data_IF_302123395863
#
_entry.id   IF_302123395863
#
_cell.length_a   1.000
_cell.length_b   1.000
_cell.length_c   1.000
_cell.angle_alpha   90.00
_cell.angle_beta   90.00
_cell.angle_gamma   90.00
#
_symmetry.space_group_name_H-M   'P 1'
#
loop_
_entity.id
_entity.type
_entity.pdbx_description
1 polymer ?
#
# COMPACT_ATOMS: atom_id res chain seq x y z
N UNK A 1 67.99 -11.53 13.37
CA UNK A 1 66.61 -11.99 13.59
C UNK A 1 65.97 -11.23 13.05
N UNK A 2 65.33 -11.14 11.68
CA UNK A 2 64.18 -10.30 11.44
C UNK A 2 63.06 -10.18 11.76
N UNK A 3 62.16 -9.67 12.48
CA UNK A 3 61.01 -9.69 13.32
C UNK A 3 60.04 -9.63 11.79
N UNK A 4 59.37 -10.28 11.81
CA UNK A 4 58.49 -10.43 11.17
C UNK A 4 56.98 -9.40 11.08
N UNK A 5 56.64 -8.13 10.25
CA UNK A 5 55.63 -7.58 10.87
C UNK A 5 54.27 -8.15 10.07
N UNK A 6 53.46 -8.13 10.90
CA UNK A 6 51.83 -8.34 10.01
C UNK A 6 51.57 -7.67 8.55
N UNK A 7 51.28 -8.24 7.85
CA UNK A 7 50.89 -7.53 6.29
C UNK A 7 49.95 -6.42 6.42
N UNK A 8 49.82 -5.65 6.02
CA UNK A 8 49.10 -4.62 6.29
C UNK A 8 47.83 -4.66 4.82
N UNK A 9 47.16 -5.44 4.62
CA UNK A 9 46.20 -5.69 3.59
C UNK A 9 45.88 -6.71 3.30
N UNK A 10 45.09 -6.67 2.56
CA UNK A 10 43.61 -7.87 1.86
C UNK A 10 45.09 -8.62 1.06
N UNK A 11 45.65 -10.30 1.71
CA UNK A 11 46.21 -11.05 0.30
C UNK A 11 45.61 -11.46 -0.96
N UNK A 12 45.92 -11.52 -1.69
CA UNK A 12 45.41 -12.47 -2.46
C UNK A 12 44.57 -13.53 -2.72
N UNK A 13 44.62 -14.33 -1.24
CA UNK A 13 43.91 -15.32 -0.97
C UNK A 13 42.46 -14.26 -0.53
N UNK A 14 42.60 -13.42 -0.09
CA UNK A 14 41.66 -12.79 0.78
C UNK A 14 40.65 -11.64 -0.38
N UNK A 15 41.18 -11.25 -1.48
CA UNK A 15 40.68 -10.88 -2.89
C UNK A 15 40.38 -11.55 -3.47
N UNK A 16 40.29 -13.48 -3.46
CA UNK A 16 39.61 -14.01 -3.95
C UNK A 16 38.39 -14.28 -3.30
N UNK A 17 38.42 -14.75 -2.04
CA UNK A 17 37.11 -15.02 -1.30
C UNK A 17 35.94 -13.86 -1.17
N UNK A 18 36.76 -12.75 -1.27
CA UNK A 18 35.68 -11.16 -1.35
C UNK A 18 35.09 -11.94 -2.10
N UNK A 19 35.34 -11.95 -3.45
CA UNK A 19 35.28 -11.93 -5.01
C UNK A 19 33.88 -13.15 -4.78
N UNK A 20 34.76 -14.38 -4.24
CA UNK A 20 33.30 -15.56 -4.11
C UNK A 20 32.27 -14.93 -3.32
N UNK A 21 32.12 -14.28 -2.23
CA UNK A 21 31.35 -13.79 -1.81
C UNK A 21 30.53 -12.86 -1.76
N UNK A 22 30.94 -12.10 -3.09
CA UNK A 22 30.01 -11.00 -3.53
C UNK A 22 29.62 -12.15 -4.79
N UNK A 23 29.81 -12.54 -5.41
CA UNK A 23 29.32 -13.87 -6.32
C UNK A 23 27.91 -14.37 -5.53
N UNK A 24 28.21 -14.87 -4.43
CA UNK A 24 27.14 -16.14 -3.58
C UNK A 24 25.93 -14.94 -3.33
N UNK A 25 26.59 -13.56 -2.63
CA UNK A 25 25.56 -13.02 -1.58
C UNK A 25 24.72 -11.96 -2.81
N UNK A 26 25.09 -11.82 -4.10
CA UNK A 26 24.64 -11.16 -5.41
C UNK A 26 23.03 -11.88 -5.42
N UNK A 27 22.71 -13.00 -6.00
CA UNK A 27 21.21 -13.00 -5.69
C UNK A 27 20.17 -12.82 -4.98
N UNK A 28 20.92 -13.33 -3.58
CA UNK A 28 20.06 -12.54 -2.61
C UNK A 28 19.91 -10.83 -2.35
N UNK A 29 21.12 -10.53 -2.48
CA UNK A 29 21.23 -8.79 -2.63
C UNK A 29 20.56 -8.36 -3.77
N UNK A 30 20.32 -8.91 -4.73
CA UNK A 30 19.60 -8.40 -5.87
C UNK A 30 17.94 -8.55 -5.65
N UNK A 31 17.84 -9.84 -5.23
CA UNK A 31 16.39 -10.46 -4.97
C UNK A 31 15.88 -9.01 -3.48
N UNK A 32 16.54 -9.32 -2.78
CA UNK A 32 15.86 -8.08 -1.15
C UNK A 32 16.00 -6.62 -2.00
N UNK A 33 17.14 -6.01 -2.33
CA UNK A 33 16.87 -4.67 -3.81
C UNK A 33 15.46 -4.79 -4.23
N UNK A 34 15.41 -5.44 -5.11
CA UNK A 34 14.22 -4.96 -5.94
C UNK A 34 12.36 -5.65 -5.42
N UNK A 35 12.65 -6.51 -4.31
CA UNK A 35 11.05 -6.61 -3.50
C UNK A 35 11.20 -5.90 -2.21
N UNK A 36 12.23 -5.45 -1.50
CA UNK A 36 12.25 -4.90 -0.21
C UNK A 36 12.76 -3.41 -0.38
N UNK A 37 13.74 -2.68 -0.80
CA UNK A 37 14.05 -1.45 -1.18
C UNK A 37 13.71 -0.66 -2.11
N UNK A 38 13.37 -0.81 -3.22
CA UNK A 38 12.62 -0.45 -4.19
C UNK A 38 11.64 0.08 -3.71
N UNK A 39 10.53 -0.85 -3.50
CA UNK A 39 8.86 0.21 -2.73
C UNK A 39 9.32 0.45 -1.62
N UNK A 40 10.51 0.53 -0.43
CA UNK A 40 10.47 1.48 0.08
C UNK A 40 11.23 3.06 -0.05
N UNK A 41 12.24 2.89 -1.02
CA UNK A 41 12.05 3.89 -1.83
C UNK A 41 11.62 4.51 -2.67
N UNK A 42 10.13 3.52 -3.32
CA UNK A 42 8.91 4.76 -3.74
C UNK A 42 8.37 5.22 -2.43
N UNK A 43 7.88 4.36 -1.68
CA UNK A 43 7.20 5.19 -0.31
C UNK A 43 7.60 6.20 0.63
N UNK A 44 9.09 6.08 0.65
CA UNK A 44 10.07 7.57 0.82
C UNK A 44 9.98 9.03 -0.44
N UNK A 45 9.79 8.56 -1.28
CA UNK A 45 9.51 9.51 -2.67
C UNK A 45 8.64 10.36 -2.56
N UNK A 46 7.21 9.07 -2.57
CA UNK A 46 5.70 9.78 -2.75
C UNK A 46 5.91 10.21 -0.98
N UNK A 47 6.22 9.97 -0.11
CA UNK A 47 6.01 10.82 1.10
C UNK A 47 6.78 12.35 1.33
N UNK A 48 7.41 12.74 0.04
CA UNK A 48 7.69 13.84 0.10
C UNK A 48 6.74 14.99 -0.51
N UNK A 49 5.69 14.22 -1.69
CA UNK A 49 4.90 15.04 -2.67
C UNK A 49 3.51 14.81 -1.70
N UNK A 50 2.56 16.25 -2.13
CA UNK A 50 1.18 16.11 -2.23
C UNK A 50 0.40 15.65 -2.89
N UNK A 51 0.70 13.88 -2.67
CA UNK A 51 -0.25 13.22 -3.67
C UNK A 51 -1.83 13.08 -2.84
N UNK A 52 -3.07 12.97 -3.49
CA UNK A 52 -4.03 12.34 -2.99
C UNK A 52 -4.33 11.34 -4.02
N UNK A 53 -5.57 10.71 -3.68
CA UNK A 53 -6.02 9.16 -4.82
C UNK A 53 -6.18 9.74 -5.78
N UNK A 54 -6.87 11.13 -6.22
CA UNK A 54 -7.20 11.43 -7.29
C UNK A 54 -5.66 11.53 -8.60
N UNK A 55 -4.74 12.04 -7.84
CA UNK A 55 -3.36 12.05 -8.59
C UNK A 55 -2.48 11.05 -8.94
N UNK A 56 -2.80 9.94 -8.86
CA UNK A 56 -2.57 9.03 -9.18
C UNK A 56 -2.41 8.28 -10.44
N UNK A 57 -3.04 8.69 -11.33
CA UNK A 57 -3.17 8.17 -12.86
C UNK A 57 -2.53 9.96 -13.43
N UNK A 58 -1.95 9.68 -14.83
CA UNK A 58 -1.24 10.98 -15.60
C UNK A 58 -2.46 11.86 -16.23
N UNK A 59 -2.29 13.22 -15.91
CA UNK A 59 -3.35 14.03 -17.15
C UNK A 59 -3.37 13.66 -17.96
N UNK A 60 -4.84 13.25 -18.18
CA UNK A 60 -4.88 12.92 -19.73
C UNK A 60 -6.07 13.75 -20.23
N UNK A 61 -6.31 14.02 -21.51
CA UNK A 61 -7.50 14.29 -22.36
C UNK A 61 -8.19 13.33 -22.51
N UNK A 62 -9.60 13.46 -21.84
CA UNK A 62 -10.79 12.50 -22.02
C UNK A 62 -11.75 13.22 -22.66
N UNK A 63 -11.99 12.85 -24.53
CA UNK A 63 -12.95 13.05 -25.17
C UNK A 63 -14.07 12.36 -24.84
N UNK A 64 -15.63 12.73 -25.37
CA UNK A 64 -16.69 12.43 -25.35
C UNK A 64 -17.74 12.99 -26.77
N UNK A 65 -17.71 12.12 -27.86
CA UNK A 65 -18.17 12.29 -29.04
C UNK A 65 -19.78 12.08 -29.04
N UNK A 66 -20.71 13.11 -29.49
CA UNK A 66 -22.22 12.91 -29.84
C UNK A 66 -22.61 13.88 -30.96
N UNK A 67 -23.39 13.15 -31.59
CA UNK A 67 -24.11 13.38 -32.64
C UNK A 67 -25.35 13.94 -32.19
N UNK A 68 -25.41 15.20 -32.52
CA UNK A 68 -26.57 16.45 -32.20
C UNK A 68 -27.56 16.81 -33.30
N UNK A 69 -28.86 17.10 -33.36
CA UNK A 69 -29.06 18.22 -34.78
C UNK A 69 -30.39 16.68 -35.50
N UNK A 70 -30.67 17.10 -36.46
CA UNK A 70 -31.90 16.51 -37.68
C UNK A 70 -31.86 16.80 -39.26
N UNK A 71 -31.41 15.97 -40.09
CA UNK A 71 -31.62 16.92 -41.35
C UNK A 71 -30.54 17.86 -41.93
N UNK A 72 -31.01 19.14 -41.59
CA UNK A 72 -29.98 20.53 -42.33
C UNK A 72 -29.26 21.24 -41.33
N UNK A 73 -29.38 20.54 -40.09
CA UNK A 73 -28.51 20.98 -38.56
C UNK A 73 -27.79 20.05 -37.97
N UNK A 74 -27.30 18.61 -38.85
CA UNK A 74 -26.80 17.75 -38.17
C UNK A 74 -25.10 18.36 -37.71
N UNK A 75 -24.79 18.31 -36.29
CA UNK A 75 -23.15 18.67 -36.09
C UNK A 75 -22.98 16.84 -34.99
N UNK A 76 -21.70 17.19 -35.44
CA UNK A 76 -20.89 16.36 -34.73
C UNK A 76 -20.10 16.96 -33.57
N UNK A 77 -20.68 16.67 -32.19
CA UNK A 77 -20.01 17.21 -31.17
C UNK A 77 -18.84 16.54 -30.11
N UNK A 78 -17.70 17.15 -30.25
CA UNK A 78 -16.96 16.55 -29.40
C UNK A 78 -16.74 17.43 -28.02
N UNK A 79 -16.52 16.93 -27.11
CA UNK A 79 -16.12 17.25 -25.83
C UNK A 79 -15.03 16.46 -25.46
N UNK A 80 -13.74 17.84 -25.32
CA UNK A 80 -12.88 17.47 -24.70
C UNK A 80 -12.75 17.93 -22.77
N UNK A 81 -11.96 16.82 -22.41
CA UNK A 81 -11.76 17.45 -21.08
C UNK A 81 -10.67 16.93 -20.31
N UNK A 82 -9.80 18.14 -19.26
CA UNK A 82 -8.64 17.46 -18.46
C UNK A 82 -9.13 16.77 -17.67
N UNK A 83 -8.64 15.47 -17.45
CA UNK A 83 -9.01 14.72 -16.37
C UNK A 83 -8.39 14.86 -15.32
N UNK A 84 -7.45 15.75 -15.31
CA UNK A 84 -6.89 16.51 -13.55
C UNK A 84 -7.63 17.67 -13.44
N UNK A 85 -7.91 18.00 -11.64
CA UNK A 85 -8.70 18.91 -11.57
C UNK A 85 -7.60 20.67 -11.43
N UNK A 86 -6.18 20.26 -11.26
CA UNK A 86 -5.13 20.96 -10.89
C UNK A 86 -3.56 21.19 -12.13
N UNK A 87 -3.44 20.06 -12.73
CA UNK A 87 -2.64 20.04 -13.52
C UNK A 87 -2.75 20.74 -14.97
N UNK A 88 -2.07 21.00 -15.89
CA UNK A 88 -2.47 21.30 -17.06
C UNK A 88 -2.03 20.07 -18.21
N UNK A 89 -2.70 20.21 -19.38
CA UNK A 89 -2.13 19.11 -19.91
C UNK A 89 -1.59 20.40 -21.29
N UNK A 90 -0.48 20.05 -21.97
CA UNK A 90 -0.07 20.80 -23.11
C UNK A 90 -0.03 19.91 -24.73
N UNK A 91 -0.16 20.31 -25.75
CA UNK A 91 -0.46 20.16 -27.03
C UNK A 91 -1.13 19.38 -27.20
N UNK A 92 -2.66 19.34 -26.40
CA UNK A 92 -3.80 18.23 -26.75
C UNK A 92 -4.13 18.61 -28.43
N UNK A 93 -4.53 17.54 -28.87
CA UNK A 93 -4.54 17.01 -30.36
C UNK A 93 -5.81 15.90 -30.47
N UNK A 94 -6.88 16.38 -30.85
CA UNK A 94 -8.16 15.22 -31.37
C UNK A 94 -7.64 14.85 -32.85
N UNK A 95 -7.71 13.90 -33.07
CA UNK A 95 -7.96 12.84 -34.34
C UNK A 95 -9.06 11.97 -34.51
N UNK A 96 -9.95 12.22 -35.46
CA UNK A 96 -10.23 10.98 -35.86
C UNK A 96 -11.30 11.08 -37.38
N UNK A 97 -11.95 10.34 -38.09
CA UNK A 97 -12.81 10.20 -39.17
C UNK A 97 -13.76 10.33 -39.17
N UNK A 98 -14.11 11.16 -39.96
CA UNK A 98 -16.20 11.00 -40.34
C UNK A 98 -16.50 9.86 -41.16
N UNK A 99 -17.92 9.62 -40.48
CA UNK A 99 -18.29 8.46 -40.67
C UNK A 99 -18.86 8.55 -42.05
N UNK A 100 -18.75 7.04 -43.12
CA UNK A 100 -19.04 7.60 -44.24
C UNK A 100 -20.85 7.80 -44.48
N UNK A 101 -21.07 8.89 -45.62
CA UNK A 101 -22.51 8.82 -45.34
C UNK A 101 -23.03 10.49 -45.00
N UNK A 102 -22.02 11.12 -44.82
CA UNK A 102 -21.94 12.46 -44.27
C UNK A 102 -20.88 13.70 -45.20
N UNK A 103 -20.87 14.84 -45.57
CA UNK A 103 -20.16 15.68 -46.25
C UNK A 103 -20.12 16.98 -44.84
N UNK A 104 -19.07 17.12 -44.83
CA UNK A 104 -18.62 18.39 -43.81
C UNK A 104 -18.96 19.52 -45.20
N UNK A 105 -19.53 20.43 -43.83
CA UNK A 105 -19.93 21.64 -44.09
C UNK A 105 -19.56 22.85 -43.73
N UNK A 106 -19.01 22.61 -42.40
CA UNK A 106 -18.14 23.70 -42.10
C UNK A 106 -17.63 22.98 -40.58
N UNK A 107 -16.37 23.28 -40.52
CA UNK A 107 -15.63 22.68 -39.12
C UNK A 107 -15.06 24.00 -38.05
N UNK A 108 -14.71 23.67 -37.04
CA UNK A 108 -13.95 24.60 -36.26
C UNK A 108 -12.52 24.93 -37.19
N UNK A 109 -12.09 26.37 -36.89
CA UNK A 109 -11.03 26.92 -37.14
C UNK A 109 -9.91 26.00 -37.14
N UNK A 110 -9.82 25.63 -36.03
CA UNK A 110 -8.33 24.66 -35.11
C UNK A 110 -8.57 23.52 -35.82
N UNK A 111 -9.22 23.18 -36.80
CA UNK A 111 -9.36 21.46 -37.41
C UNK A 111 -9.22 21.31 -39.23
N UNK A 112 -7.86 20.33 -38.90
CA UNK A 112 -7.18 20.09 -40.47
C UNK A 112 -7.80 19.18 -40.91
N UNK A 113 -8.64 19.21 -42.19
CA UNK A 113 -8.88 18.03 -42.85
C UNK A 113 -8.06 17.46 -44.26
N UNK A 114 -7.43 16.21 -43.92
CA UNK A 114 -7.01 15.42 -44.91
C UNK A 114 -8.11 14.04 -45.56
N UNK A 115 -8.89 14.68 -46.50
CA UNK A 115 -9.78 13.57 -47.06
C UNK A 115 -11.03 13.69 -45.72
N UNK A 116 -11.46 12.12 -45.29
CA UNK A 116 -12.69 11.71 -44.22
C UNK A 116 -12.00 12.14 -42.95
N UNK A 117 -10.37 11.93 -42.79
CA UNK A 117 -9.74 12.24 -41.18
C UNK A 117 -9.53 13.63 -41.10
N UNK A 118 -9.58 14.02 -40.02
CA UNK A 118 -9.66 15.06 -39.08
C UNK A 118 -8.77 15.37 -38.29
N UNK A 119 -7.92 16.08 -38.03
CA UNK A 119 -6.62 16.54 -36.61
C UNK A 119 -7.31 18.09 -36.25
N UNK A 120 -7.56 18.50 -35.00
CA UNK A 120 -7.95 19.36 -34.29
C UNK A 120 -6.88 19.86 -33.33
N UNK A 121 -6.20 20.47 -33.45
CA UNK A 121 -4.97 21.70 -32.20
C UNK A 121 -5.98 22.24 -31.78
N UNK A 122 -5.94 21.84 -30.26
CA UNK A 122 -6.75 22.23 -28.89
C UNK A 122 -5.95 23.62 -28.00
N UNK A 123 -4.67 23.17 -28.56
CA UNK A 123 -3.54 23.93 -27.69
C UNK A 123 -3.14 22.97 -26.16
N UNK A 124 -3.28 24.00 -25.12
CA UNK A 124 -3.02 23.15 -24.01
C UNK A 124 -4.40 23.47 -23.03
N UNK A 125 -4.64 22.83 -22.49
CA UNK A 125 -6.03 22.61 -21.31
C UNK A 125 -5.40 22.94 -19.71
N UNK A 126 -5.42 23.69 -18.97
CA UNK A 126 -5.66 23.93 -17.40
C UNK A 126 -6.31 22.85 -16.98
N UNK A 127 -5.86 22.74 -15.83
CA UNK A 127 -6.83 22.03 -14.70
C UNK A 127 -8.60 22.35 -14.84
N UNK A 128 -8.90 21.25 -14.99
CA UNK A 128 -10.35 20.95 -14.80
C UNK A 128 -10.97 21.72 -15.73
N UNK A 129 -10.40 22.16 -16.94
CA UNK A 129 -10.67 22.74 -18.64
C UNK A 129 -11.83 22.07 -19.22
N UNK A 130 -12.48 22.09 -19.86
CA UNK A 130 -13.59 21.44 -20.96
C UNK A 130 -13.44 22.40 -22.15
N UNK A 131 -13.47 21.55 -23.83
CA UNK A 131 -12.78 22.29 -24.49
C UNK A 131 -14.50 21.45 -25.86
N UNK A 132 -14.70 22.61 -26.58
CA UNK A 132 -16.06 21.86 -27.83
C UNK A 132 -15.64 22.08 -28.67
N UNK A 133 -15.67 21.56 -29.87
CA UNK A 133 -15.36 21.43 -31.36
C UNK A 133 -17.10 20.68 -31.79
N UNK A 134 -17.32 21.96 -32.71
CA UNK A 134 -18.46 21.25 -33.31
C UNK A 134 -18.12 20.97 -35.32
N UNK A 135 -18.54 20.23 -35.40
CA UNK A 135 -18.23 20.06 -36.78
C UNK A 135 -19.73 19.75 -37.22
N UNK A 136 -19.89 20.85 -38.81
CA UNK A 136 -21.64 20.68 -39.11
C UNK A 136 -21.32 20.01 -40.35
N UNK A 137 -22.29 18.87 -40.47
CA UNK A 137 -22.22 17.92 -41.41
C UNK A 137 -23.50 17.84 -42.21
N UNK A 138 -23.94 17.69 -43.49
CA UNK A 138 -24.94 16.98 -44.32
C UNK A 138 -24.93 15.98 -44.34
N UNK A 139 -26.14 15.19 -44.30
CA UNK A 139 -26.86 13.42 -44.69
C UNK A 139 -26.66 13.33 -46.19
N UNK A 140 -25.58 12.66 -46.69
CA UNK A 140 -26.04 11.85 -47.90
C UNK A 140 -26.37 10.65 -47.89
N UNK A 141 -26.43 10.19 -46.80
CA UNK A 141 -26.75 8.66 -46.47
C UNK A 141 -27.90 8.31 -45.90
N UNK A 142 -28.53 6.82 -44.53
CA UNK A 142 -28.99 6.50 -43.97
C UNK A 142 -28.74 7.03 -42.40
N UNK A 143 -29.77 8.02 -41.55
CA UNK A 143 -29.87 8.51 -40.59
C UNK A 143 -29.13 7.71 -39.47
N UNK A 144 -29.79 6.53 -39.57
CA UNK A 144 -29.36 5.56 -38.67
C UNK A 144 -28.12 4.96 -38.76
N UNK A 145 -27.98 5.08 -39.87
CA UNK A 145 -26.47 4.06 -40.65
C UNK A 145 -25.10 4.94 -39.66
N UNK A 146 -25.23 6.12 -40.14
CA UNK A 146 -24.72 7.58 -39.18
C UNK A 146 -24.16 7.24 -37.86
N UNK A 147 -25.65 7.57 -37.76
CA UNK A 147 -25.50 7.32 -35.39
C UNK A 147 -24.81 6.08 -35.32
N UNK A 148 -24.91 5.04 -35.67
CA UNK A 148 -24.30 3.91 -35.23
C UNK A 148 -22.83 3.85 -35.60
N UNK A 149 -22.49 4.75 -36.45
CA UNK A 149 -20.92 4.59 -37.03
C UNK A 149 -20.06 5.46 -36.09
N UNK A 150 -21.05 6.32 -35.53
CA UNK A 150 -20.62 7.46 -34.72
C UNK A 150 -20.52 7.61 -33.49
N UNK A 151 -21.50 6.63 -33.33
CA UNK A 151 -21.25 5.56 -31.66
C UNK A 151 -20.29 4.28 -31.75
N UNK A 152 -19.59 4.29 -32.97
CA UNK A 152 -18.74 3.24 -32.68
C UNK A 152 -17.09 3.74 -33.21
N UNK A 153 -17.52 4.95 -33.73
CA UNK A 153 -15.72 6.04 -33.76
C UNK A 153 -15.23 5.67 -32.31
N UNK A 154 -13.89 5.47 -32.31
CA UNK A 154 -12.97 5.90 -31.02
C UNK A 154 -12.74 7.17 -31.33
N UNK A 155 -12.73 8.40 -31.12
CA UNK A 155 -11.67 9.27 -31.32
C UNK A 155 -10.46 9.13 -30.48
N UNK A 156 -9.66 9.66 -31.24
CA UNK A 156 -8.15 9.78 -30.45
C UNK A 156 -7.31 11.14 -30.39
N UNK A 157 -7.39 11.12 -28.97
CA UNK A 157 -7.21 12.08 -28.03
C UNK A 157 -5.56 12.14 -27.17
N UNK A 158 -4.29 12.95 -28.04
CA UNK A 158 -3.30 12.98 -27.60
C UNK A 158 -3.11 14.14 -26.76
N UNK A 159 -1.78 14.18 -25.83
CA UNK A 159 -1.57 14.92 -24.67
C UNK A 159 -0.43 14.95 -23.81
N UNK A 160 0.31 15.98 -23.17
CA UNK A 160 1.62 15.47 -22.72
C UNK A 160 0.68 16.50 -21.03
N UNK A 161 1.41 15.69 -20.13
CA UNK A 161 0.81 15.90 -18.70
C UNK A 161 2.23 15.76 -17.99
N UNK A 162 2.52 16.60 -16.60
CA UNK A 162 3.24 16.50 -15.79
C UNK A 162 2.43 15.47 -15.01
N UNK A 163 3.47 14.74 -14.54
CA UNK A 163 2.88 13.70 -13.34
C UNK A 163 3.37 13.48 -12.40
N UNK A 164 2.69 13.59 -10.99
CA UNK A 164 3.17 14.16 -9.62
C UNK A 164 4.05 13.45 -9.23
N UNK A 165 3.95 12.00 -9.62
CA UNK A 165 4.86 10.52 -9.07
C UNK A 165 6.18 11.01 -9.91
N UNK A 166 5.98 11.29 -10.45
CA UNK A 166 7.35 11.35 -11.45
C UNK A 166 8.30 12.39 -11.35
N UNK A 167 7.67 13.39 -11.59
CA UNK A 167 8.38 14.87 -10.67
C UNK A 167 8.84 14.99 -9.65
N UNK A 168 9.87 16.28 -10.18
CA UNK A 168 10.84 16.42 -9.02
C UNK A 168 10.56 17.66 -7.76
N UNK A 169 9.36 17.32 -7.69
CA UNK A 169 8.51 18.60 -6.58
C UNK A 169 8.48 17.83 -5.68
N UNK A 170 9.02 18.96 -4.53
CA UNK A 170 8.67 18.02 -2.89
C UNK A 170 8.49 18.81 -2.14
N UNK A 171 7.64 18.35 -1.03
CA UNK A 171 7.43 19.22 -0.14
C UNK A 171 6.91 18.52 1.76
N UNK A 172 7.20 19.40 2.64
CA UNK A 172 7.31 18.62 3.94
C UNK A 172 6.08 18.92 4.32
N UNK A 173 4.51 18.86 3.54
CA UNK A 173 3.47 19.60 4.53
C UNK A 173 2.88 18.20 4.80
N UNK A 174 2.87 16.70 4.12
CA UNK A 174 2.69 15.59 4.89
C UNK A 174 3.20 15.21 6.22
N UNK A 175 4.23 16.11 6.48
CA UNK A 175 4.67 15.50 7.41
C UNK A 175 4.01 16.53 9.16
N UNK A 176 4.54 17.81 7.97
CA UNK A 176 3.75 18.99 8.72
C UNK A 176 2.07 18.64 9.63
N UNK A 177 1.54 18.00 8.74
CA UNK A 177 -0.22 17.98 8.57
C UNK A 177 -0.42 16.66 9.54
N UNK A 178 0.79 15.92 9.61
CA UNK A 178 0.82 14.48 10.89
C UNK A 178 1.29 14.98 12.55
N UNK A 179 2.56 15.70 12.23
CA UNK A 179 2.30 16.56 13.81
C UNK A 179 1.71 17.22 14.35
N UNK A 180 1.15 18.19 13.52
CA UNK A 180 0.16 19.04 14.13
C UNK A 180 -1.40 18.36 13.94
N UNK A 181 -1.22 16.56 13.67
CA UNK A 181 -2.56 16.18 14.22
C UNK A 181 -2.85 16.15 15.83
N UNK A 182 -4.13 16.42 15.95
CA UNK A 182 -4.55 16.27 17.73
C UNK A 182 -4.28 14.46 17.88
N UNK A 183 -4.49 13.98 16.94
CA UNK A 183 -4.40 12.44 17.14
C UNK A 183 -2.96 11.88 17.40
N UNK A 184 -2.25 12.23 17.02
CA UNK A 184 -0.91 11.50 16.39
C UNK A 184 0.04 11.09 17.47
N UNK A 185 -0.05 12.25 19.09
CA UNK A 185 0.48 11.94 19.83
C UNK A 185 0.21 10.94 20.79
N UNK A 186 -1.10 10.68 20.74
CA UNK A 186 -1.91 10.03 21.79
C UNK A 186 -2.40 8.56 20.79
N UNK A 187 -2.00 7.87 19.49
CA UNK A 187 -2.34 6.97 19.29
C UNK A 187 -0.20 6.94 19.13
N UNK A 188 0.49 7.21 19.11
CA UNK A 188 1.80 6.76 19.43
C UNK A 188 2.15 6.33 20.88
N UNK A 189 1.54 7.20 21.69
CA UNK A 189 1.49 6.97 23.31
C UNK A 189 0.55 5.40 23.35
N UNK A 190 0.00 5.38 22.47
CA UNK A 190 -0.93 3.58 23.00
C UNK A 190 0.09 2.37 22.31
N UNK A 191 1.00 2.68 20.97
CA UNK A 191 1.31 1.85 20.23
C UNK A 191 2.66 1.83 21.20
N UNK A 192 3.69 2.98 21.70
CA UNK A 192 4.26 2.26 22.41
C UNK A 192 4.33 1.87 23.92
N UNK A 193 2.94 1.97 24.07
CA UNK A 193 2.77 1.34 25.96
C UNK A 193 2.55 -0.42 25.16
N UNK A 194 2.18 -0.12 24.21
CA UNK A 194 1.31 -1.99 23.99
C UNK A 194 2.70 -2.45 23.34
N UNK A 195 3.63 -1.97 22.61
CA UNK A 195 5.04 -2.62 22.70
C UNK A 195 5.59 -2.83 23.25
N UNK A 196 6.10 -2.19 24.43
CA UNK A 196 7.12 -1.81 25.61
C UNK A 196 6.31 -2.86 26.20
N UNK A 197 5.22 -2.77 26.79
CA UNK A 197 4.54 -3.52 28.09
C UNK A 197 4.41 -5.25 27.03
N UNK A 198 3.78 -5.43 26.52
CA UNK A 198 4.22 -6.33 25.28
C UNK A 198 5.24 -7.47 25.27
N UNK A 199 6.15 -6.79 24.75
CA UNK A 199 7.69 -7.20 24.81
C UNK A 199 8.06 -7.55 25.51
N UNK A 200 7.78 -6.52 27.37
CA UNK A 200 8.58 -7.23 28.26
C UNK A 200 7.76 -8.40 28.90
N UNK A 201 6.46 -8.40 28.58
CA UNK A 201 5.20 -9.02 29.42
C UNK A 201 6.09 -10.91 28.45
N UNK A 202 5.91 -10.68 27.02
CA UNK A 202 6.55 -11.85 26.42
C UNK A 202 7.58 -12.51 26.99
N UNK A 203 8.68 -11.70 27.06
CA UNK A 203 9.91 -11.98 27.21
C UNK A 203 10.06 -13.03 28.42
N UNK A 204 9.23 -12.16 29.64
CA UNK A 204 9.27 -12.55 30.90
C UNK A 204 8.52 -13.60 31.06
N UNK A 205 7.43 -14.09 30.24
CA UNK A 205 6.66 -15.39 30.67
C UNK A 205 7.40 -16.46 29.77
N UNK A 206 8.18 -15.79 28.24
CA UNK A 206 8.64 -17.04 27.80
C UNK A 206 10.30 -17.35 28.40
N UNK A 207 10.81 -16.81 29.56
CA UNK A 207 11.73 -16.89 30.57
C UNK A 207 11.75 -17.71 30.99
N UNK A 208 10.31 -17.79 31.60
CA UNK A 208 9.48 -18.64 32.53
C UNK A 208 9.44 -20.36 32.06
N UNK A 209 8.47 -20.23 31.01
CA UNK A 209 8.57 -21.44 30.06
C UNK A 209 9.65 -22.08 30.21
N UNK A 210 10.98 -21.23 29.51
CA UNK A 210 12.16 -21.50 29.13
C UNK A 210 12.75 -22.45 30.03
N UNK A 211 12.91 -21.62 31.26
CA UNK A 211 13.47 -22.17 32.76
C UNK A 211 12.98 -23.18 33.12
N UNK A 212 11.26 -23.83 32.69
CA UNK A 212 10.67 -24.59 33.44
C UNK A 212 10.74 -25.69 32.21
N UNK A 213 10.92 -25.95 31.24
CA UNK A 213 11.16 -27.13 30.07
C UNK A 213 12.14 -27.05 29.53
N UNK A 214 13.47 -26.41 30.28
CA UNK A 214 15.42 -26.53 30.40
C UNK A 214 14.99 -28.13 30.76
N UNK A 215 14.77 -28.80 32.26
CA UNK A 215 14.74 -29.76 32.40
C UNK A 215 14.26 -30.72 31.61
N UNK A 216 14.78 -32.06 31.74
CA UNK A 216 13.78 -33.19 31.10
C UNK A 216 13.21 -33.49 31.96
N UNK A 217 11.97 -34.17 31.67
CA UNK A 217 10.77 -34.79 32.45
C UNK A 217 10.05 -35.33 31.38
N UNK A 218 9.33 -36.69 32.28
CA UNK A 218 8.39 -37.31 31.36
C UNK A 218 6.80 -36.30 30.75
N UNK A 219 6.86 -36.15 29.34
CA UNK A 219 5.67 -35.40 28.58
C UNK A 219 6.13 -34.08 28.34
N UNK A 220 7.70 -33.39 28.61
CA UNK A 220 8.04 -32.26 27.94
C UNK A 220 7.55 -31.75 26.76
N UNK A 221 7.84 -33.00 25.83
CA UNK A 221 7.53 -32.60 24.26
C UNK A 221 5.66 -32.08 23.82
N UNK A 222 4.64 -32.88 24.82
CA UNK A 222 3.72 -32.45 24.83
C UNK A 222 3.25 -31.21 25.31
N UNK A 223 4.32 -30.69 26.16
CA UNK A 223 4.30 -29.13 26.82
C UNK A 223 4.49 -28.23 25.95
N UNK A 224 6.06 -28.75 25.58
CA UNK A 224 6.58 -27.81 24.37
C UNK A 224 5.12 -27.46 23.01
N UNK A 225 4.72 -28.23 22.55
CA UNK A 225 3.70 -28.05 21.73
C UNK A 225 2.74 -27.62 21.76
N UNK A 226 2.05 -27.32 23.10
CA UNK A 226 0.78 -26.68 24.07
C UNK A 226 1.59 -24.89 24.42
N UNK A 227 2.67 -25.22 24.67
CA UNK A 227 3.25 -23.59 24.87
C UNK A 227 3.71 -22.94 23.08
N UNK A 228 3.90 -23.82 22.09
CA UNK A 228 3.87 -23.06 20.87
C UNK A 228 2.79 -22.81 19.84
N UNK A 229 1.55 -23.59 20.55
CA UNK A 229 -0.18 -23.12 19.89
C UNK A 229 -0.61 -21.72 19.82
N UNK A 230 0.37 -20.83 20.51
CA UNK A 230 -0.84 -19.53 20.40
C UNK A 230 0.24 -18.92 19.55
N UNK A 231 1.46 -19.00 18.85
CA UNK A 231 2.05 -18.44 17.74
C UNK A 231 2.03 -19.11 16.72
N UNK A 232 1.47 -20.22 16.80
CA UNK A 232 1.28 -21.42 15.38
C UNK A 232 -0.05 -20.82 14.87
N UNK A 233 -0.99 -20.67 15.69
CA UNK A 233 -2.30 -20.81 15.08
C UNK A 233 -2.72 -19.31 14.44
N UNK A 234 -3.62 -19.30 13.64
CA UNK A 234 -4.10 -18.27 12.45
C UNK A 234 -4.71 -16.95 13.61
N UNK A 235 -3.81 -15.93 13.50
CA UNK A 235 -3.96 -14.79 14.13
C UNK A 235 -5.72 -14.25 14.33
N UNK A 236 -6.27 -14.21 12.91
CA UNK A 236 -7.67 -13.91 13.18
C UNK A 236 -8.33 -14.55 13.60
N UNK A 237 -8.45 -15.94 13.84
CA UNK A 237 -9.25 -17.05 14.52
C UNK A 237 -8.88 -16.86 15.73
N UNK A 238 -7.99 -16.78 16.88
CA UNK A 238 -7.51 -16.71 17.68
C UNK A 238 -7.89 -14.88 18.39
N UNK A 239 -7.41 -14.00 17.62
CA UNK A 239 -8.55 -12.62 18.16
C UNK A 239 -9.74 -12.91 18.18
N UNK A 240 -11.05 -13.50 17.02
CA UNK A 240 -12.08 -14.09 17.32
C UNK A 240 -12.96 -14.35 18.41
N UNK A 241 -11.71 -15.37 18.83
CA UNK A 241 -11.85 -16.50 19.85
C UNK A 241 -11.73 -15.88 21.42
N UNK A 242 -10.65 -14.83 21.47
CA UNK A 242 -10.91 -13.59 22.27
C UNK A 242 -11.65 -12.79 22.62
N UNK A 243 -12.47 -12.01 21.53
CA UNK A 243 -13.48 -11.36 21.70
C UNK A 243 -14.67 -11.92 22.17
N UNK A 244 -14.76 -13.61 21.52
CA UNK A 244 -16.23 -13.90 21.92
C UNK A 244 -15.78 -14.67 23.76
N UNK A 245 -14.48 -15.09 24.33
CA UNK A 245 -14.70 -15.44 25.13
C UNK A 245 -14.61 -14.45 26.34
N UNK A 246 -14.45 -13.10 25.76
CA UNK A 246 -14.88 -11.64 27.33
C UNK A 246 -15.35 -10.73 26.00
N UNK A 247 -16.43 -11.35 25.50
CA UNK A 247 -17.58 -10.56 25.25
C UNK A 247 -18.59 -10.29 26.93
N UNK A 248 -18.48 -8.95 26.82
CA UNK A 248 -19.59 -8.38 27.67
C UNK A 248 -20.74 -8.97 28.18
N UNK A 249 -21.83 -9.72 26.87
CA UNK A 249 -22.93 -10.17 27.43
C UNK A 249 -23.16 -11.51 27.20
N UNK A 250 -22.05 -12.15 26.43
CA UNK A 250 -22.21 -13.67 26.28
C UNK A 250 -20.94 -14.39 26.42
N UNK A 251 -20.10 -13.56 26.93
CA UNK A 251 -18.75 -13.95 27.13
C UNK A 251 -18.18 -15.23 28.45
N UNK A 252 -18.20 -16.34 28.27
CA UNK A 252 -17.79 -17.20 29.24
C UNK A 252 -17.01 -16.69 30.75
N UNK A 253 -15.80 -16.04 30.09
CA UNK A 253 -14.87 -15.23 31.16
C UNK A 253 -15.88 -14.28 31.74
N UNK A 254 -16.99 -13.42 31.61
CA UNK A 254 -17.23 -12.88 32.10
C UNK A 254 -18.74 -13.56 33.17
N UNK A 255 -19.43 -14.93 32.67
CA UNK A 255 -19.81 -15.54 33.41
C UNK A 255 -19.21 -16.40 34.44
N UNK A 256 -17.94 -16.83 34.30
CA UNK A 256 -16.83 -17.42 35.46
C UNK A 256 -16.83 -16.51 36.53
N UNK A 257 -16.49 -15.19 36.00
CA UNK A 257 -16.14 -13.90 37.08
C UNK A 257 -17.41 -13.63 37.83
N UNK A 258 -18.21 -13.47 37.41
CA UNK A 258 -19.53 -13.27 38.04
C UNK A 258 -20.07 -14.88 39.09
N UNK A 259 -19.87 -15.67 38.51
CA UNK A 259 -20.05 -17.17 39.44
C UNK A 259 -19.20 -16.96 40.50
N UNK A 260 -17.96 -16.67 40.39
CA UNK A 260 -16.77 -16.29 41.44
C UNK A 260 -17.10 -15.67 42.76
N UNK A 261 -17.35 -14.85 41.96
CA UNK A 261 -17.62 -13.30 43.18
C UNK A 261 -17.09 -12.55 42.77
N UNK A 262 -16.39 -12.40 42.05
CA UNK A 262 -14.86 -11.51 41.49
C UNK A 262 -15.90 -10.45 41.25
N UNK A 263 -17.25 -10.32 40.25
CA UNK A 263 -17.77 -8.89 39.73
C UNK A 263 -19.29 -9.23 40.35
N UNK A 264 -19.96 -7.74 40.40
CA UNK A 264 -21.15 -7.81 40.30
C UNK A 264 -21.92 -7.58 38.98
N UNK A 265 -21.33 -7.20 38.09
CA UNK A 265 -21.51 -7.41 36.67
C UNK A 265 -20.26 -7.30 35.67
N UNK A 266 -21.12 -7.61 34.40
CA UNK A 266 -20.21 -8.07 33.15
C UNK A 266 -19.18 -6.88 32.89
N UNK A 267 -17.87 -7.58 32.29
CA UNK A 267 -16.86 -5.75 32.26
C UNK A 267 -16.50 -6.30 30.86
N UNK A 268 -17.16 -5.25 30.54
CA UNK A 268 -16.70 -4.49 29.20
C UNK A 268 -15.30 -4.40 29.05
N UNK A 269 -14.41 -5.50 27.98
CA UNK A 269 -13.17 -5.96 28.48
C UNK A 269 -11.83 -5.27 26.99
N UNK A 270 -13.09 -4.99 26.26
CA UNK A 270 -12.60 -4.28 24.99
C UNK A 270 -13.57 -2.65 24.61
N UNK A 271 -14.57 -2.43 25.13
CA UNK A 271 -15.30 -1.40 24.96
C UNK A 271 -14.67 0.35 25.86
N UNK A 272 -13.96 0.06 26.46
CA UNK A 272 -13.30 1.10 27.79
C UNK A 272 -12.33 1.17 28.07
N UNK A 273 -11.39 2.67 27.75
CA UNK A 273 -10.00 2.69 28.33
C UNK A 273 -10.05 2.67 29.81
N UNK A 274 -8.91 2.21 30.24
CA UNK A 274 -7.52 1.90 29.80
C UNK A 274 -7.51 0.47 29.19
N UNK A 275 -8.68 -0.11 30.20
CA UNK A 275 -8.77 -1.94 30.00
C UNK A 275 -8.75 -2.64 28.76
N UNK A 276 -9.25 -1.91 27.81
CA UNK A 276 -8.84 -2.32 25.88
C UNK A 276 -7.82 -2.27 25.64
N UNK A 277 -6.98 -1.42 26.62
CA UNK A 277 -5.13 -1.40 26.47
C UNK A 277 -4.74 -2.65 26.85
N UNK A 278 -4.89 -3.09 28.14
CA UNK A 278 -4.69 -3.44 28.94
C UNK A 278 -4.30 -5.23 28.03
N UNK A 279 -6.17 -5.25 27.74
CA UNK A 279 -6.30 -6.69 26.95
C UNK A 279 -5.72 -7.05 25.72
N UNK A 280 -5.91 -6.22 24.84
CA UNK A 280 -4.73 -6.42 23.43
C UNK A 280 -3.21 -6.64 24.15
N UNK A 281 -3.13 -5.65 25.24
CA UNK A 281 -1.19 -5.94 25.80
C UNK A 281 -0.99 -7.81 26.22
N UNK A 282 -2.31 -8.03 26.79
CA UNK A 282 -2.28 -9.35 27.65
C UNK A 282 -2.38 -10.27 26.50
N UNK A 283 -3.14 -10.03 25.32
CA UNK A 283 -3.27 -11.06 24.22
C UNK A 283 -1.97 -10.99 23.48
N UNK A 284 -0.90 -9.67 23.43
CA UNK A 284 -0.14 -9.72 22.77
C UNK A 284 0.91 -10.94 23.51
N UNK A 285 1.21 -10.81 24.83
CA UNK A 285 2.20 -11.36 25.59
C UNK A 285 1.91 -12.70 25.26
N UNK A 286 0.49 -13.41 25.52
CA UNK A 286 0.12 -14.82 25.53
C UNK A 286 0.41 -15.38 23.82
N UNK A 287 0.07 -14.27 22.95
CA UNK A 287 0.48 -14.54 21.27
C UNK A 287 2.17 -15.23 20.95
N UNK A 288 3.01 -13.96 21.69
CA UNK A 288 4.50 -13.70 21.14
C UNK A 288 5.34 -14.24 22.33
N UNK A 289 5.05 -14.63 23.37
CA UNK A 289 6.09 -15.30 24.39
C UNK A 289 6.28 -16.96 24.26
N UNK A 290 5.77 -17.37 22.98
CA UNK A 290 6.62 -18.84 22.52
C UNK A 290 7.14 -18.68 21.78
N UNK A 291 7.65 -17.42 21.17
CA UNK A 291 8.68 -17.11 20.44
C UNK A 291 9.72 -16.67 21.25
N UNK A 292 9.34 -16.46 22.02
CA UNK A 292 10.52 -15.76 23.22
C UNK A 292 11.12 -16.87 23.90
N UNK A 293 10.25 -17.29 24.22
CA UNK A 293 10.62 -19.25 24.89
C UNK A 293 11.24 -20.00 23.88
N UNK A 294 11.36 -20.23 22.49
CA UNK A 294 11.97 -20.63 21.86
C UNK A 294 13.23 -20.32 21.85
N UNK A 295 13.82 -18.76 21.43
CA UNK A 295 14.61 -18.58 21.38
C UNK A 295 15.83 -18.52 22.62
N UNK A 296 15.08 -18.16 23.91
CA UNK A 296 15.58 -18.52 24.81
C UNK A 296 16.21 -19.56 25.65
N UNK A 297 15.37 -20.62 25.13
CA UNK A 297 15.47 -21.87 25.43
C UNK A 297 17.02 -22.67 25.01
N UNK A 298 16.73 -22.02 23.38
CA UNK A 298 17.78 -22.50 22.30
C UNK A 298 19.01 -21.48 22.70
N UNK A 299 19.65 -20.41 23.34
CA UNK A 299 20.52 -20.17 24.21
C UNK A 299 20.87 -20.66 25.31
N UNK A 300 19.94 -21.06 26.17
CA UNK A 300 20.23 -22.13 27.31
C UNK A 300 20.75 -23.04 27.10
N UNK A 301 20.74 -23.95 26.12
CA UNK A 301 21.10 -24.79 25.80
C UNK A 301 22.51 -24.95 25.24
N UNK A 302 22.98 -23.73 24.43
CA UNK A 302 24.06 -23.80 23.94
C UNK A 302 25.09 -23.16 24.84
N UNK A 303 25.20 -22.91 26.31
CA UNK A 303 25.77 -22.63 27.26
C UNK A 303 26.54 -24.36 27.80
N UNK A 304 27.63 -24.22 27.90
CA UNK A 304 28.06 -25.39 28.17
C UNK A 304 27.78 -25.69 30.26
N UNK A 305 27.38 -27.00 29.89
CA UNK A 305 27.27 -27.27 31.61
C UNK A 305 28.56 -27.03 32.18
N UNK A 306 29.66 -27.17 32.24
CA UNK A 306 30.79 -26.89 32.98
C UNK A 306 30.51 -25.60 33.64
N UNK A 307 29.91 -24.63 33.52
CA UNK A 307 29.18 -23.43 33.60
C UNK A 307 28.42 -23.04 34.84
N UNK A 308 28.19 -24.28 35.34
CA UNK A 308 27.05 -24.45 36.10
C UNK A 308 27.18 -25.19 37.80
N UNK A 309 28.64 -25.68 37.41
CA UNK A 309 29.15 -26.24 38.29
C UNK A 309 30.24 -25.91 39.32
#
# INVERSE_FOLDING_TARGET
>A
MTTATPPTGTGPLGKREARLAWGLLFPTIAIVSAVVILPLLAIFWISFKPIGLADLRPPAPVVREALRGADDDLRLEYRVRNSSQSEAIGGVTLSDVLPEGVEMVRADERCVFDGPAFTCDLGDLDGGARDEIEIFLTLTGDEGAVEQAAESSEPEVTGSGNNILTNFDFTLENFAKIFDGREFWGVMGVTLFYTVFGTIGALLFGLFAAMLLNKEFKGQGVLRGLYLFPYVAPVIAVAFAWIILFDPFSGSANALLIQMGVTESAINFFGERPLALIMVTVFEIWRYFPLSFLFILARMQSIDTDMYE
#
